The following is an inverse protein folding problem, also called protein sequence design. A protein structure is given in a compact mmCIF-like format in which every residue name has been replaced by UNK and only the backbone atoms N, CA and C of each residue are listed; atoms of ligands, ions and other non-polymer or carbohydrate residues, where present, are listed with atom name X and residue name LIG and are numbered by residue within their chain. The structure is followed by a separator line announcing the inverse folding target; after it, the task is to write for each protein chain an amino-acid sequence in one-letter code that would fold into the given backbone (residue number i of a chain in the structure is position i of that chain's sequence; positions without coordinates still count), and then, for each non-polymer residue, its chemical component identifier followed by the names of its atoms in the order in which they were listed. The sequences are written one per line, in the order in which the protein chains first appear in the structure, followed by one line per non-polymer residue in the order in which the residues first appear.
data_IF_293079124418
#
_entry.id   IF_293079124418
#
_cell.length_a   1.000
_cell.length_b   1.000
_cell.length_c   1.000
_cell.angle_alpha   90.00
_cell.angle_beta   90.00
_cell.angle_gamma   90.00
#
_symmetry.space_group_name_H-M   'P 1'
#
loop_
_entity.id
_entity.type
_entity.pdbx_description
1 polymer ?
#
# COMPACT_ATOMS: atom_id res chain seq x y z
N UNK A 1 -12.36 3.30 3.13
CA UNK A 1 -13.01 3.73 2.72
C UNK A 1 -12.57 5.43 2.32
N UNK A 2 -12.34 6.01 1.47
CA UNK A 2 -12.11 7.55 1.50
C UNK A 2 -13.27 8.47 0.70
N UNK A 3 -13.40 9.51 1.67
CA UNK A 3 -14.23 9.74 0.84
C UNK A 3 -13.92 11.79 -0.04
N UNK A 4 -14.75 11.79 -0.85
CA UNK A 4 -14.53 13.13 -1.74
C UNK A 4 -13.80 12.67 -2.71
N UNK A 5 -13.93 11.49 -3.00
CA UNK A 5 -12.89 11.77 -4.42
C UNK A 5 -13.10 12.12 -5.74
N UNK A 6 -14.29 12.50 -5.68
CA UNK A 6 -14.65 13.26 -7.08
C UNK A 6 -13.98 14.80 -7.07
N UNK A 7 -14.01 15.38 -5.50
CA UNK A 7 -13.37 16.73 -5.41
C UNK A 7 -12.18 16.46 -5.65
N UNK A 8 -11.06 15.27 -5.26
CA UNK A 8 -10.21 15.24 -5.61
C UNK A 8 -9.91 15.54 -6.94
N UNK A 9 -10.64 14.94 -7.62
CA UNK A 9 -10.53 14.61 -9.43
C UNK A 9 -10.38 15.87 -9.99
N UNK A 10 -11.36 16.55 -9.91
CA UNK A 10 -11.83 17.77 -10.29
C UNK A 10 -10.74 18.76 -9.84
N UNK A 11 -10.48 18.90 -8.38
CA UNK A 11 -8.95 19.48 -8.26
C UNK A 11 -7.66 19.34 -9.02
N UNK A 12 -7.39 18.07 -8.99
CA UNK A 12 -6.78 17.38 -10.39
C UNK A 12 -6.82 18.19 -11.47
N UNK A 13 -8.02 17.84 -12.51
CA UNK A 13 -8.44 18.09 -13.53
C UNK A 13 -7.83 19.83 -13.75
N UNK A 14 -8.46 20.61 -12.88
CA UNK A 14 -8.14 22.17 -12.82
C UNK A 14 -6.85 22.64 -12.88
N UNK A 15 -6.22 21.90 -11.75
CA UNK A 15 -4.47 22.00 -11.91
C UNK A 15 -3.70 21.41 -13.30
N UNK A 16 -4.56 20.57 -13.93
CA UNK A 16 -3.77 20.34 -15.35
C UNK A 16 -3.54 19.52 -15.46
N UNK A 17 -3.47 18.19 -14.44
CA UNK A 17 -3.16 16.50 -14.57
C UNK A 17 -3.91 16.37 -15.36
N UNK A 18 -3.50 14.87 -15.95
CA UNK A 18 -4.17 14.29 -17.59
C UNK A 18 -4.32 13.38 -16.75
N UNK A 19 -3.65 12.71 -15.51
CA UNK A 19 -4.08 10.72 -15.03
C UNK A 19 -4.02 11.21 -14.02
N UNK A 20 -5.25 10.51 -13.32
CA UNK A 20 -5.88 10.51 -12.36
C UNK A 20 -6.05 8.45 -11.31
N UNK A 21 -5.13 7.90 -10.77
CA UNK A 21 -5.24 6.70 -10.00
C UNK A 21 -5.92 6.63 -8.73
N UNK A 22 -7.43 6.04 -9.44
CA UNK A 22 -8.43 5.54 -8.23
C UNK A 22 -8.17 4.04 -7.57
N UNK A 23 -8.67 3.97 -6.53
CA UNK A 23 -9.12 2.50 -6.03
C UNK A 23 -10.61 1.84 -6.96
N UNK A 24 -10.59 0.70 -7.34
CA UNK A 24 -11.55 0.27 -8.13
C UNK A 24 -12.87 0.83 -7.12
N UNK A 25 -12.97 -0.09 -5.83
CA UNK A 25 -13.74 0.34 -4.74
C UNK A 25 -14.51 1.66 -4.93
N UNK A 26 -13.19 2.48 -5.31
CA UNK A 26 -14.53 4.08 -5.37
C UNK A 26 -14.67 4.23 -6.52
N UNK A 27 -14.63 3.63 -7.93
CA UNK A 27 -15.70 4.02 -8.77
C UNK A 27 -17.04 4.41 -9.15
N UNK A 28 -17.63 3.80 -8.29
CA UNK A 28 -19.12 4.40 -8.49
C UNK A 28 -19.44 5.10 -7.54
N UNK A 29 -18.57 6.01 -6.63
CA UNK A 29 -18.76 7.03 -5.97
C UNK A 29 -18.32 8.47 -7.06
N UNK A 30 -17.86 8.32 -8.02
CA UNK A 30 -17.10 8.84 -9.23
C UNK A 30 -18.15 9.84 -10.42
N UNK A 31 -18.18 10.62 -9.34
CA UNK A 31 -19.26 11.60 -10.06
C UNK A 31 -18.77 12.73 -11.02
N UNK A 32 -18.14 12.79 -12.16
CA UNK A 32 -17.63 13.55 -13.18
C UNK A 32 -18.23 14.04 -13.89
N UNK A 33 -18.49 15.70 -13.83
CA UNK A 33 -19.34 16.91 -15.07
C UNK A 33 -18.45 16.59 -16.09
N UNK A 34 -19.23 16.65 -17.35
CA UNK A 34 -18.91 16.78 -18.99
C UNK A 34 -17.90 17.61 -18.90
N UNK A 35 -17.67 18.83 -18.37
CA UNK A 35 -16.27 20.03 -18.32
C UNK A 35 -15.31 18.80 -18.72
N UNK A 36 -15.11 17.97 -17.31
CA UNK A 36 -13.77 17.05 -17.11
C UNK A 36 -13.75 16.10 -18.24
N UNK A 37 -14.76 15.76 -18.48
CA UNK A 37 -14.50 14.51 -19.89
C UNK A 37 -13.94 15.07 -20.85
N UNK A 38 -12.41 14.42 -20.76
CA UNK A 38 -11.77 14.68 -21.94
C UNK A 38 -10.24 15.11 -21.27
N UNK A 39 -10.48 16.17 -20.32
CA UNK A 39 -9.46 16.81 -19.67
C UNK A 39 -8.44 15.96 -18.98
N UNK A 40 -9.01 14.89 -18.21
CA UNK A 40 -8.66 14.02 -17.61
C UNK A 40 -8.50 12.86 -17.60
N UNK A 41 -7.47 11.89 -17.25
CA UNK A 41 -7.75 10.26 -17.66
C UNK A 41 -8.46 9.65 -15.84
N UNK A 42 -9.36 8.71 -15.51
CA UNK A 42 -9.62 8.13 -14.98
C UNK A 42 -8.72 6.72 -14.89
N UNK A 43 -7.80 6.22 -13.78
CA UNK A 43 -7.20 4.88 -14.11
C UNK A 43 -7.78 4.42 -12.74
N UNK A 44 -8.50 2.85 -13.20
CA UNK A 44 -8.72 2.30 -11.80
C UNK A 44 -7.60 1.35 -12.07
N UNK A 45 -7.63 1.20 -10.16
CA UNK A 45 -6.36 0.20 -9.23
C UNK A 45 -6.75 -0.38 -8.22
N UNK A 46 -5.97 -1.88 -8.25
CA UNK A 46 -6.39 -2.61 -7.62
C UNK A 46 -5.69 -3.08 -6.15
N UNK A 47 -4.27 -3.01 -6.32
CA UNK A 47 -3.07 -3.01 -5.62
C UNK A 47 -1.90 -1.49 -5.73
N UNK A 48 -1.29 -1.92 -4.92
CA UNK A 48 -0.06 -1.13 -4.66
C UNK A 48 0.87 -1.23 -5.77
N UNK A 49 0.79 -2.21 -6.58
CA UNK A 49 1.89 -2.72 -7.63
C UNK A 49 1.36 -2.03 -9.03
N UNK A 50 0.06 -1.88 -8.97
CA UNK A 50 -0.76 -1.61 -9.92
C UNK A 50 -0.13 0.06 -9.84
N UNK A 51 -0.57 0.59 -9.32
CA UNK A 51 -0.13 1.88 -8.87
C UNK A 51 1.26 2.80 -8.82
N UNK A 52 2.24 1.40 -8.51
CA UNK A 52 3.65 1.93 -8.91
C UNK A 52 3.88 1.67 -11.00
N UNK A 53 2.85 0.74 -11.21
CA UNK A 53 2.93 0.25 -12.62
C UNK A 53 2.89 1.36 -13.45
N UNK A 54 1.49 2.46 -13.00
CA UNK A 54 1.55 3.78 -14.08
C UNK A 54 1.75 4.95 -13.11
N UNK A 55 3.20 5.03 -12.21
CA UNK A 55 3.22 6.06 -12.00
C UNK A 55 4.76 6.19 -12.15
N UNK A 56 5.54 4.89 -12.21
CA UNK A 56 6.74 5.06 -12.14
C UNK A 56 7.27 4.93 -13.99
N UNK A 57 7.71 5.94 -14.72
CA UNK A 57 8.71 6.09 -15.87
C UNK A 57 10.03 5.34 -15.83
N UNK A 58 9.50 4.04 -16.73
CA UNK A 58 11.14 3.91 -17.19
C UNK A 58 10.99 2.06 -18.07
N UNK A 59 12.07 1.68 -18.14
CA UNK A 59 11.98 0.04 -19.14
C UNK A 59 11.90 -1.03 -17.86
N UNK A 60 11.22 -1.77 -18.14
CA UNK A 60 11.10 -2.90 -17.09
C UNK A 60 12.30 -3.34 -16.20
N UNK A 61 13.72 -3.82 -16.75
CA UNK A 61 14.36 -3.55 -15.94
C UNK A 61 15.30 -2.68 -14.36
N UNK A 62 14.50 -1.45 -14.88
CA UNK A 62 15.22 -0.66 -13.94
C UNK A 62 14.25 -0.56 -12.59
N UNK A 63 12.48 -0.87 -13.12
CA UNK A 63 10.98 -0.91 -12.31
C UNK A 63 11.06 -2.17 -11.55
N UNK A 64 11.35 -3.36 -12.24
CA UNK A 64 11.44 -4.87 -11.17
C UNK A 64 12.43 -4.61 -10.02
N UNK A 65 13.58 -3.55 -10.45
CA UNK A 65 14.86 -3.90 -9.25
C UNK A 65 14.58 -2.40 -8.21
N UNK A 66 14.03 -1.67 -8.33
CA UNK A 66 13.11 -0.78 -7.02
C UNK A 66 11.73 -1.34 -6.40
N UNK A 67 11.59 -2.11 -7.38
CA UNK A 67 10.13 -2.45 -6.56
C UNK A 67 10.64 -4.10 -5.86
N UNK A 68 11.61 -4.76 -6.22
CA UNK A 68 12.41 -5.68 -5.62
C UNK A 68 13.10 -4.88 -3.87
N UNK A 69 13.91 -3.93 -4.31
CA UNK A 69 14.64 -3.19 -3.00
C UNK A 69 13.16 -2.73 -2.20
N UNK A 70 12.27 -1.98 -2.76
CA UNK A 70 11.14 -1.74 -1.48
C UNK A 70 10.50 -2.70 -0.61
N UNK A 71 10.34 -4.15 -1.62
CA UNK A 71 9.61 -5.23 -1.25
C UNK A 71 10.51 -5.88 -0.07
N UNK A 72 12.02 -6.06 -0.25
CA UNK A 72 13.12 -6.51 0.49
C UNK A 72 12.80 -5.41 2.34
N UNK A 73 12.67 -4.22 1.91
CA UNK A 73 12.63 -3.17 3.18
C UNK A 73 11.42 -3.79 3.92
N UNK A 74 10.37 -3.58 2.92
CA UNK A 74 9.16 -3.73 3.95
C UNK A 74 9.24 -5.30 4.51
N UNK A 75 9.40 -6.84 3.98
CA UNK A 75 9.85 -7.62 4.70
C UNK A 75 11.10 -7.99 5.50
N UNK A 76 11.81 -6.93 5.93
CA UNK A 76 12.79 -6.69 6.91
C UNK A 76 12.45 -5.86 7.95
N UNK A 77 11.31 -4.87 7.90
CA UNK A 77 10.66 -4.43 8.87
C UNK A 77 9.63 -5.54 9.38
N UNK A 78 9.02 -6.46 9.22
CA UNK A 78 7.82 -7.49 9.56
C UNK A 78 8.41 -8.64 10.25
N UNK A 79 9.91 -8.76 10.75
CA UNK A 79 10.79 -9.96 10.94
C UNK A 79 10.93 -9.21 12.11
N UNK A 80 10.88 -8.46 12.62
CA UNK A 80 11.33 -7.91 14.13
C UNK A 80 10.69 -8.31 15.30
N UNK A 81 9.19 -9.08 15.00
CA UNK A 81 8.51 -9.57 16.42
C UNK A 81 8.03 -11.06 16.77
N UNK A 82 9.32 -11.95 15.98
CA UNK A 82 9.24 -13.29 16.13
C UNK A 82 10.63 -14.16 16.35
N UNK A 83 11.18 -13.26 17.46
CA UNK A 83 12.30 -14.55 18.00
C UNK A 83 12.49 -13.99 19.43
N UNK A 84 11.79 -14.12 20.62
CA UNK A 84 12.29 -14.41 21.81
C UNK A 84 11.92 -15.02 23.16
N UNK A 85 11.02 -16.47 22.37
CA UNK A 85 11.04 -17.22 22.94
C UNK A 85 11.83 -18.70 23.38
N UNK A 86 12.53 -18.60 23.31
CA UNK A 86 13.46 -19.74 23.68
C UNK A 86 14.63 -19.49 24.58
N UNK A 87 14.76 -19.74 25.93
CA UNK A 87 15.92 -20.44 26.53
C UNK A 87 15.96 -19.39 27.92
N UNK A 88 15.44 -19.85 28.53
CA UNK A 88 15.50 -19.60 30.46
C UNK A 88 14.87 -20.39 31.81
N UNK A 89 15.37 -20.80 31.92
CA UNK A 89 15.39 -22.15 33.19
C UNK A 89 14.83 -21.27 34.18
N UNK A 90 13.64 -22.39 34.85
CA UNK A 90 14.02 -22.15 36.37
C UNK A 90 13.01 -23.30 36.23
N UNK A 91 13.64 -24.10 37.28
CA UNK A 91 12.75 -25.60 37.88
C UNK A 91 12.28 -25.36 39.16
N UNK A 92 11.27 -25.38 39.72
CA UNK A 92 10.83 -25.02 40.49
C UNK A 92 11.12 -26.05 41.62
N UNK A 93 11.56 -24.94 42.92
CA UNK A 93 12.01 -25.74 44.03
C UNK A 93 11.24 -25.95 45.15
N UNK A 94 10.18 -27.47 45.10
CA UNK A 94 9.82 -28.13 46.14
C UNK A 94 10.51 -28.80 47.81
N UNK A 95 10.21 -28.48 48.42
CA UNK A 95 11.04 -28.70 49.77
C UNK A 95 10.51 -30.33 49.79
N UNK A 96 11.62 -31.05 50.59
CA UNK A 96 10.69 -32.49 50.80
C UNK A 96 10.54 -32.09 52.64
N UNK A 97 9.50 -33.08 52.58
CA UNK A 97 9.07 -33.55 54.11
C UNK A 97 8.90 -34.61 54.37
N UNK A 98 9.43 -35.69 54.67
CA UNK A 98 9.00 -36.70 54.52
C UNK A 98 7.79 -37.18 56.34
N UNK A 99 7.56 -38.65 56.38
CA UNK A 99 7.11 -38.47 57.49
C UNK A 99 5.12 -38.51 57.62
#
# INVERSE_FOLDING_TARGET
PVGGVTAKVEAAADSGLKRVLIPEDNMDDLVLEARYKGKIEVIPVRTLRDVLSYALVGQEPQKESLLGRLAEMVKATNRTTVDTTTTGRIAPVGRPTGS
#
